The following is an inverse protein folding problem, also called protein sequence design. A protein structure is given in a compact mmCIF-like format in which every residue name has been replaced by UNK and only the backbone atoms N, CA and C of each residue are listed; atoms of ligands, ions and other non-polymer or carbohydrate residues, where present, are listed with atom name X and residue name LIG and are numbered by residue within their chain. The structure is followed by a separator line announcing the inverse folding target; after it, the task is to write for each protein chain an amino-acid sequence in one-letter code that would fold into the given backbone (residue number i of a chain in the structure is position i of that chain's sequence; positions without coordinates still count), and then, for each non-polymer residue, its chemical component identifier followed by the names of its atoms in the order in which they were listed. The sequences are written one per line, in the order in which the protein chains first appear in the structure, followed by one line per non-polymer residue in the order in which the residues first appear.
data_IF_965183989736
#
_entry.id   IF_965183989736
#
_cell.length_a   1.000
_cell.length_b   1.000
_cell.length_c   1.000
_cell.angle_alpha   90.00
_cell.angle_beta   90.00
_cell.angle_gamma   90.00
#
_symmetry.space_group_name_H-M   'P 1'
#
loop_
_entity.id
_entity.type
_entity.pdbx_description
1 polymer ?
#
# COMPACT_ATOMS: atom_id res chain seq x y z
N UNK A 1 -5.85 -22.27 -31.90
CA UNK A 1 -4.74 -22.61 -32.71
C UNK A 1 -3.25 -22.37 -32.22
N UNK A 2 -2.48 -23.51 -31.60
CA UNK A 2 -0.96 -23.42 -31.17
C UNK A 2 -0.02 -22.29 -31.95
N UNK A 3 -0.02 -21.67 -32.84
CA UNK A 3 0.61 -21.02 -33.84
C UNK A 3 0.22 -19.42 -33.31
N UNK A 4 -1.22 -19.18 -33.10
CA UNK A 4 -1.36 -18.21 -32.69
C UNK A 4 -1.23 -17.67 -31.20
N UNK A 5 -1.19 -18.58 -30.51
CA UNK A 5 -0.70 -19.09 -29.02
C UNK A 5 0.54 -17.94 -29.12
N UNK A 6 1.56 -18.83 -29.78
CA UNK A 6 2.73 -18.76 -29.26
C UNK A 6 3.25 -16.69 -30.33
N UNK A 7 2.53 -16.78 -31.64
CA UNK A 7 2.86 -15.33 -31.52
C UNK A 7 1.92 -14.28 -30.38
N UNK A 8 1.56 -14.02 -29.86
CA UNK A 8 0.88 -13.97 -28.69
C UNK A 8 1.66 -13.47 -27.73
N UNK A 9 2.61 -14.57 -27.29
CA UNK A 9 3.23 -14.75 -25.77
C UNK A 9 4.48 -13.85 -26.96
N UNK A 10 4.98 -13.76 -27.70
CA UNK A 10 6.30 -13.33 -28.46
C UNK A 10 5.86 -11.81 -28.46
N UNK A 11 4.20 -11.32 -28.58
CA UNK A 11 4.35 -10.24 -28.83
C UNK A 11 3.70 -9.56 -27.75
N UNK A 12 3.88 -9.99 -26.28
CA UNK A 12 3.36 -9.28 -24.97
C UNK A 12 5.17 -8.30 -24.81
N UNK A 13 4.52 -7.45 -24.64
CA UNK A 13 5.01 -6.25 -24.07
C UNK A 13 6.83 -6.33 -22.75
N UNK A 14 6.23 -7.58 -21.79
CA UNK A 14 7.09 -7.31 -20.55
C UNK A 14 6.49 -6.55 -19.78
N UNK A 15 6.62 -6.96 -18.58
CA UNK A 15 6.09 -5.51 -17.16
C UNK A 15 7.22 -4.87 -16.72
N UNK A 16 8.47 -5.04 -17.64
CA UNK A 16 9.35 -3.77 -17.21
C UNK A 16 8.84 -2.18 -17.42
N UNK A 17 9.34 -1.46 -16.42
CA UNK A 17 8.80 -0.14 -16.43
C UNK A 17 7.32 0.47 -16.55
N UNK A 18 6.42 -0.82 -17.06
CA UNK A 18 5.00 -0.40 -16.97
C UNK A 18 4.58 -0.01 -15.42
N UNK A 19 3.59 1.21 -15.54
CA UNK A 19 2.72 1.28 -14.34
C UNK A 19 1.00 0.32 -14.43
N UNK A 20 1.71 -0.39 -14.09
CA UNK A 20 0.21 -1.37 -13.97
C UNK A 20 -0.51 -1.18 -12.65
N UNK A 21 -0.15 -0.69 -11.70
CA UNK A 21 -0.61 0.18 -10.05
C UNK A 21 -2.17 1.29 -10.99
N UNK A 22 -1.75 2.07 -12.06
CA UNK A 22 -2.83 2.78 -12.15
C UNK A 22 -4.06 2.42 -12.64
N UNK A 23 -3.15 0.49 -12.86
CA UNK A 23 -4.48 -0.08 -13.68
C UNK A 23 -5.52 -0.92 -12.21
N UNK A 24 -5.10 -0.99 -10.63
CA UNK A 24 -5.63 -1.60 -9.88
C UNK A 24 -5.76 -0.44 -8.79
N UNK A 25 -5.38 0.53 -8.87
CA UNK A 25 -5.36 1.62 -8.07
C UNK A 25 -7.28 1.71 -7.49
N UNK A 26 -7.09 2.28 -6.30
CA UNK A 26 -8.67 2.63 -6.01
C UNK A 26 -8.42 4.65 -6.79
N UNK A 27 -9.91 4.56 -7.50
CA UNK A 27 -10.05 5.68 -7.74
C UNK A 27 -9.83 7.21 -6.78
N UNK A 28 -10.66 7.10 -5.80
CA UNK A 28 -10.86 7.99 -4.49
C UNK A 28 -10.08 7.65 -3.17
N UNK A 29 -10.32 8.08 -2.62
CA UNK A 29 -9.47 7.97 -1.14
C UNK A 29 -10.68 7.52 -0.51
N UNK A 30 -10.48 6.84 0.44
CA UNK A 30 -11.75 5.72 1.38
C UNK A 30 -11.68 5.41 2.54
N UNK A 31 -11.83 5.37 3.27
CA UNK A 31 -12.17 4.91 5.07
C UNK A 31 -12.30 3.58 4.54
N UNK A 32 -11.50 2.91 4.92
CA UNK A 32 -11.34 1.27 5.69
C UNK A 32 -12.15 0.66 6.40
N UNK A 33 -13.63 0.37 6.19
CA UNK A 33 -14.76 -0.22 7.29
C UNK A 33 -15.00 -1.62 6.86
N UNK A 34 -13.87 -2.36 6.49
CA UNK A 34 -14.16 -3.99 6.46
C UNK A 34 -14.01 -4.57 7.96
N UNK A 35 -14.91 -5.81 7.57
CA UNK A 35 -14.53 -6.44 8.88
C UNK A 35 -13.47 -6.77 9.27
N UNK A 36 -12.73 -6.39 10.48
CA UNK A 36 -11.44 -6.79 11.47
C UNK A 36 -12.14 -8.24 12.28
N UNK A 37 -13.41 -8.35 11.98
CA UNK A 37 -14.16 -9.83 12.28
C UNK A 37 -14.13 -10.98 12.14
N UNK A 38 -13.12 -11.29 11.17
CA UNK A 38 -13.01 -12.78 10.61
C UNK A 38 -11.52 -13.40 11.48
N UNK A 39 -12.39 -14.50 12.10
CA UNK A 39 -11.87 -15.53 12.57
C UNK A 39 -10.52 -15.77 12.04
N UNK A 40 -10.13 -16.11 11.15
CA UNK A 40 -8.69 -16.02 10.48
C UNK A 40 -7.76 -14.92 11.12
N UNK A 41 -8.07 -13.45 11.23
CA UNK A 41 -7.55 -12.37 11.53
C UNK A 41 -7.64 -12.17 13.09
N UNK A 42 -9.24 -12.32 13.65
CA UNK A 42 -8.86 -12.18 14.79
C UNK A 42 -8.97 -13.59 15.62
N UNK A 43 -7.29 -14.25 15.98
CA UNK A 43 -6.79 -15.08 16.96
C UNK A 43 -7.03 -14.17 18.23
N UNK A 44 -7.23 -14.98 19.26
CA UNK A 44 -6.89 -14.60 20.69
C UNK A 44 -5.79 -13.64 20.64
N UNK A 45 -4.67 -13.17 19.95
CA UNK A 45 -3.53 -12.68 20.25
C UNK A 45 -4.36 -11.14 19.63
N UNK A 46 -5.27 -10.76 18.91
CA UNK A 46 -5.30 -9.26 19.06
C UNK A 46 -6.26 -9.00 20.15
N UNK A 47 -7.32 -10.03 19.99
CA UNK A 47 -8.37 -9.62 21.16
C UNK A 47 -8.64 -9.28 22.38
N UNK A 48 -7.21 -9.44 22.75
CA UNK A 48 -6.64 -9.27 24.48
C UNK A 48 -5.61 -8.21 24.37
N UNK A 49 -5.19 -7.66 23.50
CA UNK A 49 -4.38 -6.41 23.46
C UNK A 49 -4.75 -5.31 23.72
N UNK A 50 -5.36 -4.95 24.97
CA UNK A 50 -5.91 -3.49 25.62
C UNK A 50 -4.71 -2.74 25.55
N UNK A 51 -4.83 -1.97 24.34
CA UNK A 51 -3.48 -1.16 23.76
C UNK A 51 -2.31 -0.90 24.61
N UNK A 52 -1.13 -2.29 24.18
CA UNK A 52 -0.20 -2.17 25.15
C UNK A 52 0.64 -1.69 24.46
N UNK A 53 0.40 -1.16 23.02
CA UNK A 53 1.65 -0.66 21.99
C UNK A 53 1.05 0.96 21.68
N UNK A 54 0.38 1.04 22.74
CA UNK A 54 -0.55 2.59 22.20
C UNK A 54 -1.48 3.18 20.70
N UNK A 55 -1.97 1.61 20.18
CA UNK A 55 -2.11 1.50 18.30
C UNK A 55 -3.30 1.73 18.21
N UNK A 56 -4.03 1.91 19.35
CA UNK A 56 -5.28 1.93 19.24
C UNK A 56 -6.09 3.60 19.18
N UNK A 57 -7.14 3.66 18.18
CA UNK A 57 -7.45 5.39 17.16
C UNK A 57 -5.95 5.73 16.59
N UNK A 58 -4.79 5.49 16.45
CA UNK A 58 -4.06 6.00 15.50
C UNK A 58 -4.56 5.78 14.03
N UNK A 59 -3.97 6.95 13.45
CA UNK A 59 -4.58 6.97 12.28
C UNK A 59 -3.30 6.38 10.96
N UNK A 60 -3.93 5.47 10.50
CA UNK A 60 -2.65 5.30 9.37
C UNK A 60 -3.14 5.59 8.28
N UNK A 61 -2.53 6.30 6.91
CA UNK A 61 -3.03 6.43 5.52
C UNK A 61 -2.32 5.00 4.69
N UNK A 62 -3.13 4.71 3.82
CA UNK A 62 -2.38 3.47 3.20
C UNK A 62 -2.57 3.65 1.54
N UNK A 63 -1.37 3.96 0.97
CA UNK A 63 -1.69 4.16 -0.42
C UNK A 63 -1.99 2.66 -1.31
N UNK A 64 -2.85 2.44 -1.93
CA UNK A 64 -3.63 1.38 -2.43
C UNK A 64 -2.42 1.35 -4.02
N UNK A 65 -1.36 0.58 -3.49
CA UNK A 65 -0.75 0.16 -4.62
C UNK A 65 -1.80 -1.11 -5.72
N UNK A 66 -2.39 -1.87 -5.38
CA UNK A 66 -3.55 -2.49 -5.26
C UNK A 66 -3.36 -3.81 -4.54
N UNK A 67 -3.77 -2.94 -3.16
CA UNK A 67 -3.12 -3.37 -1.83
C UNK A 67 -4.41 -4.61 -1.94
N UNK A 68 -3.96 -5.85 -1.10
CA UNK A 68 -4.55 -6.61 -0.62
C UNK A 68 -4.87 -6.37 0.80
N UNK A 69 -7.02 -6.84 0.41
CA UNK A 69 -7.77 -6.21 1.14
C UNK A 69 -7.35 -6.97 2.96
N UNK A 70 -6.47 -7.86 3.16
CA UNK A 70 -5.83 -8.38 3.99
C UNK A 70 -5.19 -7.36 5.00
N UNK A 71 -4.41 -6.18 4.47
CA UNK A 71 -3.82 -5.77 4.62
C UNK A 71 -4.24 -4.26 5.38
N UNK A 72 -5.39 -4.00 5.15
CA UNK A 72 -6.37 -2.73 6.19
C UNK A 72 -7.34 -3.60 7.03
N UNK A 73 -7.42 -4.91 7.05
CA UNK A 73 -8.22 -5.69 7.85
C UNK A 73 -6.71 -6.13 9.46
N UNK A 74 -5.83 -6.69 9.00
CA UNK A 74 -4.77 -6.38 10.50
C UNK A 74 -4.76 -5.33 10.69
N UNK A 75 -4.44 -4.13 9.97
CA UNK A 75 -4.45 -2.72 10.64
C UNK A 75 -5.13 -2.05 11.62
N UNK A 76 -6.52 -3.09 11.37
CA UNK A 76 -7.71 -2.32 11.80
C UNK A 76 -8.02 -3.36 13.52
N UNK A 77 -7.75 -4.31 12.70
CA UNK A 77 -7.65 -5.28 14.00
C UNK A 77 -6.73 -5.26 14.83
N UNK A 78 -5.47 -4.34 14.70
CA UNK A 78 -4.55 -3.65 15.80
C UNK A 78 -5.28 -2.34 16.62
N UNK A 79 -6.69 -1.96 15.87
CA UNK A 79 -6.93 -1.09 16.58
C UNK A 79 -6.65 -0.08 15.83
N UNK A 80 -5.80 0.28 14.71
CA UNK A 80 -5.99 1.83 13.86
C UNK A 80 -7.07 2.14 13.36
N UNK A 81 -7.39 2.99 12.88
CA UNK A 81 -8.03 3.74 11.49
C UNK A 81 -7.56 3.49 10.67
N UNK A 82 -7.89 3.45 9.52
CA UNK A 82 -7.47 3.27 8.43
C UNK A 82 -7.98 4.15 7.03
N UNK A 83 -7.60 5.48 6.64
CA UNK A 83 -7.53 6.09 5.08
C UNK A 83 -6.55 5.49 4.15
N UNK A 84 -7.39 4.66 2.75
CA UNK A 84 -6.80 4.26 2.02
C UNK A 84 -6.70 5.79 0.52
N UNK A 85 -5.74 6.03 -0.03
CA UNK A 85 -5.61 6.71 -1.01
C UNK A 85 -5.04 6.22 -2.04
N UNK A 86 -5.39 6.65 -3.42
CA UNK A 86 -4.81 6.07 -4.63
C UNK A 86 -3.49 5.96 -4.83
N UNK A 87 -2.63 5.75 -5.70
CA UNK A 87 -1.52 5.67 -5.63
C UNK A 87 -0.71 7.04 -5.97
N UNK A 88 -1.13 7.48 -6.74
CA UNK A 88 -0.56 9.03 -7.22
C UNK A 88 -0.99 9.65 -6.39
N UNK A 89 -1.50 9.89 -5.19
CA UNK A 89 -1.38 10.60 -3.98
C UNK A 89 -0.15 11.44 -3.07
N UNK A 90 -0.31 12.54 -3.81
CA UNK A 90 0.62 13.66 -3.73
C UNK A 90 0.93 13.24 -1.74
N UNK A 91 2.00 13.58 -1.90
CA UNK A 91 2.58 13.25 -0.26
C UNK A 91 2.51 14.54 0.82
N UNK A 92 2.24 15.57 0.41
CA UNK A 92 1.58 17.02 0.69
C UNK A 92 0.02 16.48 1.12
N UNK A 93 -0.32 15.98 0.54
CA UNK A 93 -2.26 15.56 0.97
C UNK A 93 -2.05 14.40 2.05
N UNK A 94 -1.47 13.45 1.71
CA UNK A 94 -1.21 12.55 2.72
C UNK A 94 -0.70 13.31 4.70
N UNK A 95 0.03 13.90 3.99
CA UNK A 95 1.00 15.32 5.66
C UNK A 95 -0.24 15.72 5.94
N UNK A 96 -1.23 16.75 5.19
CA UNK A 96 -2.40 17.30 5.57
C UNK A 96 -3.59 16.14 6.26
N UNK A 97 -3.26 14.83 6.03
CA UNK A 97 -4.34 14.02 7.15
C UNK A 97 -4.12 14.14 8.72
N UNK A 98 -2.52 14.17 8.77
CA UNK A 98 -1.71 14.28 9.92
C UNK A 98 -1.91 12.60 10.37
N UNK A 99 -1.15 11.70 9.70
CA UNK A 99 -1.19 10.43 9.82
C UNK A 99 -0.31 10.22 10.90
N UNK A 100 -0.40 9.17 11.53
CA UNK A 100 0.43 8.67 12.75
C UNK A 100 1.92 7.77 11.77
N UNK A 101 1.64 7.39 11.02
CA UNK A 101 2.11 6.28 9.77
C UNK A 101 1.78 6.41 8.67
N UNK A 102 2.77 6.03 7.74
CA UNK A 102 1.88 5.74 6.22
C UNK A 102 2.26 4.14 5.85
N UNK A 103 1.16 3.42 5.64
CA UNK A 103 1.27 2.31 4.77
C UNK A 103 1.53 2.12 3.14
N UNK A 104 2.81 1.39 2.63
CA UNK A 104 2.79 1.17 1.53
C UNK A 104 2.35 -0.01 0.78
N UNK A 105 1.12 -0.28 -0.12
CA UNK A 105 0.75 -1.71 -0.09
C UNK A 105 1.70 -2.65 -1.23
N UNK A 106 1.26 -3.66 -1.23
CA UNK A 106 1.61 -4.88 -2.13
C UNK A 106 1.23 -3.66 -3.75
N UNK A 107 1.69 -4.36 -4.89
CA UNK A 107 0.95 -4.14 -5.99
C UNK A 107 1.80 -4.71 -7.15
N UNK A 108 1.36 -4.65 -8.25
CA UNK A 108 1.37 -5.74 -9.33
C UNK A 108 3.00 -4.70 -10.08
N UNK A 109 3.32 -5.35 -11.06
CA UNK A 109 4.58 -4.42 -11.94
C UNK A 109 5.90 -4.20 -11.23
N UNK A 110 6.93 -3.12 -11.75
CA UNK A 110 8.35 -2.78 -11.23
C UNK A 110 7.85 -1.79 -10.69
N UNK A 111 9.04 -1.14 -9.73
CA UNK A 111 8.96 0.15 -9.40
C UNK A 111 9.31 0.93 -9.85
N UNK A 112 10.35 0.49 -11.07
CA UNK A 112 11.03 1.42 -11.68
C UNK A 112 9.92 2.20 -13.03
N UNK A 113 8.71 1.28 -13.44
CA UNK A 113 8.03 2.14 -13.89
C UNK A 113 6.59 2.96 -13.05
N UNK A 114 7.36 3.46 -11.46
CA UNK A 114 6.28 4.43 -10.87
C UNK A 114 7.13 5.29 -10.20
N UNK A 115 8.13 6.29 -11.03
CA UNK A 115 8.36 7.51 -10.33
C UNK A 115 8.18 8.79 -9.42
N UNK A 116 6.03 8.72 -9.82
CA UNK A 116 5.64 9.51 -8.92
C UNK A 116 5.49 8.72 -7.32
N UNK A 117 5.55 7.36 -7.15
CA UNK A 117 5.31 7.23 -6.31
C UNK A 117 6.50 6.64 -5.33
N UNK A 118 7.62 6.84 -6.20
CA UNK A 118 9.16 6.86 -5.64
C UNK A 118 9.57 8.48 -4.98
N UNK A 119 8.98 9.40 -5.40
CA UNK A 119 8.85 11.21 -4.81
C UNK A 119 8.33 11.32 -4.02
N UNK A 120 6.80 10.48 -4.06
CA UNK A 120 6.05 10.82 -2.90
C UNK A 120 6.73 9.78 -1.34
N UNK A 121 6.94 8.61 -1.93
CA UNK A 121 7.61 7.98 -0.82
C UNK A 121 8.98 8.82 -0.60
N UNK A 122 9.76 9.46 -1.50
CA UNK A 122 11.02 10.81 -0.25
C UNK A 122 10.38 11.48 0.18
N UNK A 123 9.76 12.56 -0.12
CA UNK A 123 8.53 13.74 0.64
C UNK A 123 8.76 12.96 2.09
N UNK A 124 7.43 11.76 2.18
CA UNK A 124 7.36 11.17 3.14
C UNK A 124 8.33 10.81 4.22
N UNK A 125 9.61 10.47 3.30
CA UNK A 125 10.82 9.89 4.60
C UNK A 125 11.13 11.86 5.03
N UNK A 126 11.52 12.50 4.28
CA UNK A 126 11.89 13.73 4.50
C UNK A 126 11.12 14.40 5.52
N UNK A 127 9.88 14.21 5.53
CA UNK A 127 9.01 15.04 6.33
C UNK A 127 8.98 13.76 7.73
N UNK A 128 9.79 12.62 8.08
CA UNK A 128 10.11 12.05 9.19
C UNK A 128 8.76 11.46 9.52
N UNK A 129 8.00 10.95 8.43
CA UNK A 129 6.61 10.25 8.96
C UNK A 129 7.05 8.90 8.87
N UNK A 130 6.41 8.15 10.06
CA UNK A 130 7.01 6.63 9.94
C UNK A 130 6.21 5.81 8.80
N UNK A 131 7.18 4.98 8.28
CA UNK A 131 6.46 3.91 6.95
C UNK A 131 6.89 2.58 7.40
N UNK A 132 5.61 2.04 6.53
CA UNK A 132 6.14 0.98 6.84
C UNK A 132 5.45 0.09 4.87
N UNK A 133 6.64 -0.70 4.39
CA UNK A 133 6.41 -1.09 3.09
C UNK A 133 6.20 -2.57 2.76
N UNK A 134 5.06 -3.06 2.16
CA UNK A 134 5.31 -4.76 1.82
C UNK A 134 5.16 -5.00 -0.07
N UNK A 135 6.17 -5.71 -0.21
CA UNK A 135 6.42 -6.03 -1.38
C UNK A 135 6.82 -4.73 -2.29
N UNK A 136 5.89 -4.58 -2.99
CA UNK A 136 5.62 -3.03 -4.00
C UNK A 136 6.43 -2.13 -3.20
N UNK A 137 5.86 -1.89 -1.72
CA UNK A 137 5.88 -0.62 -0.91
C UNK A 137 7.05 -0.62 -0.19
N UNK A 138 7.78 -2.31 0.01
CA UNK A 138 9.27 -2.05 0.30
C UNK A 138 10.04 -2.05 -0.78
N UNK A 139 9.80 -2.69 -2.12
CA UNK A 139 11.10 -1.74 -3.10
C UNK A 139 10.95 -0.51 -3.01
N UNK A 140 9.70 0.07 -3.22
CA UNK A 140 9.92 1.54 -3.10
C UNK A 140 10.51 2.75 -2.68
N UNK A 141 10.20 1.94 -1.05
CA UNK A 141 11.14 2.79 0.05
C UNK A 141 12.54 2.30 -0.54
N UNK A 142 13.44 0.97 -0.62
CA UNK A 142 14.21 1.25 -0.99
C UNK A 142 15.06 2.04 -2.38
N UNK A 143 13.83 2.19 -2.88
CA UNK A 143 14.33 3.10 -4.32
C UNK A 143 14.43 4.58 -4.13
N UNK A 144 13.28 5.41 -3.06
CA UNK A 144 13.71 6.30 -2.44
C UNK A 144 14.88 6.74 -2.01
N UNK A 145 15.94 5.71 -1.05
CA UNK A 145 17.19 6.09 -0.58
C UNK A 145 18.25 5.78 -1.63
N UNK A 146 17.67 5.03 -2.48
CA UNK A 146 19.22 5.02 -3.91
C UNK A 146 19.36 3.66 -3.58
N UNK A 147 19.14 2.81 -3.18
CA UNK A 147 18.89 1.89 -4.06
C UNK A 147 18.33 0.46 -5.21
#
# INVERSE_FOLDING_TARGET
DPQQLLATARAWPGLDGRDMVREVTCVEPYHWTGDAADHWIAGDALRGSENQHGLVGQHVVLYDFGAKRNIPRHLTAAGMRVTVVPADTPAASVLAMQPAGVMLSNGPGDPAGLPYAVDAVRELIDADVPLFGICLGHQLIGRALGG
#
